data_IF_284113236933
#
_entry.id   IF_284113236933
#
_cell.length_a   1.000
_cell.length_b   1.000
_cell.length_c   1.000
_cell.angle_alpha   90.00
_cell.angle_beta   90.00
_cell.angle_gamma   90.00
#
_symmetry.space_group_name_H-M   'P 1'
#
loop_
_entity.id
_entity.type
_entity.pdbx_description
1 polymer ?
#
# COMPACT_ATOMS: atom_id res chain seq x y z
N UNK A 1 -8.81 20.51 -20.34
CA UNK A 1 -7.85 20.37 -19.71
C UNK A 1 -8.12 19.73 -18.14
N UNK A 2 -9.49 19.72 -17.94
CA UNK A 2 -9.93 19.14 -16.31
C UNK A 2 -9.51 17.70 -16.55
N UNK A 3 -9.92 16.80 -17.35
CA UNK A 3 -9.97 15.57 -17.31
C UNK A 3 -8.63 15.05 -17.13
N UNK A 4 -7.52 15.20 -17.15
CA UNK A 4 -6.13 14.92 -16.76
C UNK A 4 -6.29 14.70 -15.11
N UNK A 5 -6.40 16.06 -14.53
CA UNK A 5 -6.94 15.91 -13.25
C UNK A 5 -7.39 15.17 -12.32
N UNK A 6 -8.71 14.92 -12.86
CA UNK A 6 -9.81 14.35 -12.37
C UNK A 6 -9.61 12.31 -11.75
N UNK A 7 -8.75 12.10 -13.04
CA UNK A 7 -8.52 10.59 -12.74
C UNK A 7 -6.76 11.03 -12.21
N UNK A 8 -6.21 11.47 -11.74
CA UNK A 8 -5.25 11.87 -11.06
C UNK A 8 -5.37 11.98 -9.47
N UNK A 9 -6.12 12.94 -9.37
CA UNK A 9 -7.10 12.94 -8.19
C UNK A 9 -7.54 11.49 -7.16
N UNK A 10 -8.48 11.14 -8.35
CA UNK A 10 -9.45 9.47 -7.90
C UNK A 10 -8.16 8.58 -7.09
N UNK A 11 -6.70 8.53 -8.66
CA UNK A 11 -5.62 7.62 -8.05
C UNK A 11 -5.08 7.87 -6.64
N UNK A 12 -4.77 9.75 -6.35
CA UNK A 12 -4.39 9.71 -5.39
C UNK A 12 -4.96 8.98 -3.91
N UNK A 13 -6.90 9.17 -3.99
CA UNK A 13 -7.34 8.95 -3.22
C UNK A 13 -7.19 7.52 -2.68
N UNK A 14 -7.77 7.35 -3.85
CA UNK A 14 -7.26 4.96 -3.47
C UNK A 14 -5.84 4.91 -2.93
N UNK A 15 -5.10 5.50 -3.18
CA UNK A 15 -3.85 5.29 -2.67
C UNK A 15 -3.77 5.60 -0.67
N UNK A 16 -4.11 6.45 -0.48
CA UNK A 16 -4.42 7.21 0.58
C UNK A 16 -5.46 6.47 1.46
N UNK A 17 -6.44 5.76 0.85
CA UNK A 17 -7.24 4.98 1.47
C UNK A 17 -6.69 3.95 1.40
N UNK A 18 -5.71 2.98 0.67
CA UNK A 18 -5.38 1.73 0.79
C UNK A 18 -3.90 2.23 1.73
N UNK A 19 -3.93 3.01 2.08
CA UNK A 19 -2.00 3.18 3.42
C UNK A 19 -2.73 3.68 4.39
N UNK A 20 -3.96 3.53 4.52
CA UNK A 20 -4.53 3.82 5.81
C UNK A 20 -5.13 2.58 6.09
N UNK A 21 -5.77 1.40 5.78
CA UNK A 21 -5.70 0.52 5.57
C UNK A 21 -4.68 -0.61 6.06
N UNK A 22 -3.54 0.00 5.46
CA UNK A 22 -2.07 -0.56 5.86
C UNK A 22 -1.99 -0.02 7.31
N UNK A 23 -2.05 1.04 7.61
CA UNK A 23 -1.51 1.63 8.82
C UNK A 23 -1.50 1.48 10.18
N UNK A 24 -2.58 -0.35 10.66
CA UNK A 24 -2.17 -0.44 11.65
C UNK A 24 -1.22 -1.51 11.50
N UNK A 25 -1.39 -2.22 10.82
CA UNK A 25 -0.46 -3.54 10.33
C UNK A 25 1.14 -2.55 10.30
N UNK A 26 1.68 -1.59 9.58
CA UNK A 26 2.42 -0.78 9.62
C UNK A 26 3.47 -0.38 11.24
N UNK A 27 2.47 0.35 11.80
CA UNK A 27 2.73 0.48 13.31
C UNK A 27 2.59 -0.74 13.87
N UNK A 28 1.98 -1.91 13.77
CA UNK A 28 2.52 -3.11 14.31
C UNK A 28 3.79 -3.74 14.71
N UNK A 29 4.14 -3.48 13.09
CA UNK A 29 5.64 -4.12 12.42
C UNK A 29 6.56 -3.02 12.82
N UNK A 30 6.03 -1.66 13.06
CA UNK A 30 7.73 -0.81 13.88
C UNK A 30 7.32 -0.70 15.59
N UNK A 31 6.59 -1.60 15.96
CA UNK A 31 6.16 -1.24 17.14
C UNK A 31 7.85 -2.02 18.27
N UNK A 32 8.24 -2.29 16.88
CA UNK A 32 9.62 -2.90 18.16
C UNK A 32 11.35 -2.60 17.42
N UNK A 33 10.86 -1.40 17.10
CA UNK A 33 11.90 -0.78 16.49
C UNK A 33 12.17 0.49 17.31
N UNK A 34 13.55 1.21 16.97
CA UNK A 34 13.82 2.59 17.99
C UNK A 34 12.63 3.49 17.79
N UNK A 35 12.00 4.14 18.41
CA UNK A 35 11.53 5.31 18.02
C UNK A 35 12.37 6.65 17.97
N UNK A 36 13.04 6.34 17.33
CA UNK A 36 13.89 7.50 16.37
C UNK A 36 14.04 6.93 14.76
N UNK A 37 13.93 5.92 14.74
CA UNK A 37 13.25 5.55 13.75
C UNK A 37 12.18 5.30 12.92
N UNK A 38 11.83 5.07 13.78
CA UNK A 38 10.07 4.46 13.68
C UNK A 38 9.33 5.60 12.08
N UNK A 39 9.48 6.73 11.94
CA UNK A 39 9.20 7.66 11.64
C UNK A 39 9.66 7.97 9.93
N UNK A 40 10.51 7.55 9.87
CA UNK A 40 11.75 7.36 8.72
C UNK A 40 11.27 5.84 8.09
N UNK A 41 11.24 4.82 9.17
CA UNK A 41 10.55 3.13 8.65
C UNK A 41 9.18 3.26 8.11
N UNK A 42 8.30 4.10 8.76
CA UNK A 42 6.97 4.24 8.16
C UNK A 42 6.70 4.71 7.09
N UNK A 43 7.77 5.76 7.00
CA UNK A 43 7.51 6.57 5.48
C UNK A 43 8.04 6.02 4.04
N UNK A 44 9.16 4.84 4.74
CA UNK A 44 10.16 4.33 3.89
C UNK A 44 8.89 2.69 2.86
N UNK A 45 8.02 2.59 4.55
CA UNK A 45 7.22 0.85 4.22
C UNK A 45 6.10 1.85 3.11
N UNK A 46 5.58 3.27 3.41
CA UNK A 46 4.40 3.20 2.46
C UNK A 46 5.21 3.33 1.20
N UNK A 47 6.36 4.06 1.19
CA UNK A 47 6.44 4.33 -0.07
C UNK A 47 6.79 2.90 -1.00
N UNK A 48 7.17 1.86 -0.49
CA UNK A 48 7.63 0.45 -1.34
C UNK A 48 6.46 0.34 -1.70
N UNK A 49 5.27 0.01 -0.43
CA UNK A 49 3.68 -0.04 -1.09
C UNK A 49 3.52 0.14 -2.31
N UNK A 50 3.46 1.77 -2.74
CA UNK A 50 3.46 2.33 -3.42
C UNK A 50 4.01 1.97 -4.64
N UNK A 51 5.20 1.63 -5.07
CA UNK A 51 6.25 0.70 -5.90
C UNK A 51 5.69 0.23 -6.17
N UNK A 52 5.17 -1.03 -5.76
CA UNK A 52 4.46 -2.53 -5.74
C UNK A 52 3.35 -2.52 -5.89
N UNK A 53 2.30 -1.34 -6.21
CA UNK A 53 1.01 -1.43 -6.28
C UNK A 53 0.96 -2.02 -7.67
N UNK A 54 1.91 -1.25 -8.37
CA UNK A 54 1.36 -1.44 -9.94
C UNK A 54 1.66 -3.09 -10.48
N UNK A 55 2.32 -3.45 -9.74
CA UNK A 55 3.02 -4.84 -9.88
C UNK A 55 2.38 -6.26 -9.33
N UNK A 56 1.06 -5.85 -8.33
CA UNK A 56 0.39 -6.32 -7.59
C UNK A 56 -0.87 -6.96 -8.90
N UNK A 57 -0.99 -5.83 -9.57
CA UNK A 57 -1.88 -6.37 -10.54
C UNK A 57 -1.65 -7.49 -11.42
N UNK A 58 -0.52 -7.30 -12.18
CA UNK A 58 0.27 -8.50 -13.12
C UNK A 58 0.85 -9.59 -12.82
N UNK A 59 0.69 -9.92 -11.06
CA UNK A 59 1.64 -11.30 -11.03
C UNK A 59 0.78 -12.59 -10.20
N UNK A 60 -0.77 -12.63 -9.60
CA UNK A 60 -0.81 -13.90 -9.06
C UNK A 60 -2.49 -13.78 -9.15
N UNK A 61 -2.69 -15.24 -9.78
CA UNK A 61 -3.87 -16.17 -9.49
C UNK A 61 -3.56 -15.99 -7.68
N UNK A 62 -4.28 -15.57 -7.14
CA UNK A 62 -3.97 -14.95 -6.12
C UNK A 62 -3.85 -16.72 -4.69
N UNK A 63 -3.05 -16.61 -3.91
CA UNK A 63 -3.19 -17.85 -2.93
C UNK A 63 -4.55 -18.23 -2.78
N UNK A 64 -5.27 -17.26 -2.29
CA UNK A 64 -6.72 -17.50 -1.92
C UNK A 64 -7.49 -17.76 -3.45
N UNK A 65 -7.32 -17.27 -4.32
CA UNK A 65 -8.08 -18.28 -5.76
C UNK A 65 -7.37 -19.37 -6.22
N UNK A 66 -6.44 -20.04 -5.37
CA UNK A 66 -6.03 -21.54 -5.35
C UNK A 66 -6.39 -22.15 -4.60
N UNK A 67 -7.46 -21.67 -3.16
CA UNK A 67 -8.09 -22.50 -2.37
C UNK A 67 -9.65 -22.73 -2.77
N UNK A 68 -9.79 -21.60 -3.72
CA UNK A 68 -11.31 -21.94 -4.35
C UNK A 68 -11.78 -23.06 -5.23
N UNK A 69 -10.41 -23.96 -5.66
CA UNK A 69 -10.67 -24.44 -6.35
C UNK A 69 -10.09 -26.17 -5.96
N UNK A 70 -10.22 -25.78 -4.67
CA UNK A 70 -10.13 -27.11 -3.65
C UNK A 70 -11.21 -27.64 -3.27
#
# INVERSE_FOLDING_TARGET
>A
MECRIKNQILEEKNIEELLDEFQLKIKKSLSNTSPQEREDLEQQVKMKIIEKLPHISNTSTGFWDFLKDV
#
